data_IF_006631414472
#
_entry.id   IF_006631414472
#
_cell.length_a   1.000
_cell.length_b   1.000
_cell.length_c   1.000
_cell.angle_alpha   90.00
_cell.angle_beta   90.00
_cell.angle_gamma   90.00
#
_symmetry.space_group_name_H-M   'P 1'
#
loop_
_entity.id
_entity.type
_entity.pdbx_description
1 polymer ?
#
# COMPACT_ATOMS: atom_id res chain seq x y z
N UNK A 1 -8.33 -30.65 9.72
CA UNK A 1 -7.63 -29.53 10.00
C UNK A 1 -8.38 -28.31 9.69
N UNK A 2 -8.05 -27.48 10.37
CA UNK A 2 -8.86 -25.72 10.17
C UNK A 2 -7.86 -24.86 10.36
N UNK A 3 -7.61 -24.26 8.69
CA UNK A 3 -7.06 -22.98 8.55
C UNK A 3 -7.43 -21.48 8.46
N UNK A 4 -7.61 -20.54 9.00
CA UNK A 4 -8.23 -19.42 8.50
C UNK A 4 -7.08 -18.09 8.20
N UNK A 5 -7.91 -17.78 7.47
CA UNK A 5 -6.63 -16.75 6.53
C UNK A 5 -7.63 -15.65 6.57
N UNK A 6 -7.17 -14.23 7.45
CA UNK A 6 -7.71 -13.03 7.56
C UNK A 6 -6.78 -11.62 7.14
N UNK A 7 -7.17 -10.80 7.21
CA UNK A 7 -6.75 -9.36 7.47
C UNK A 7 -7.01 -8.87 5.98
N UNK A 8 -6.81 -7.23 6.31
CA UNK A 8 -6.92 -6.23 5.10
C UNK A 8 -5.95 -6.67 3.96
N UNK A 9 -4.60 -7.04 3.79
CA UNK A 9 -3.96 -7.56 2.98
C UNK A 9 -4.18 -8.64 2.12
N UNK A 10 -5.11 -8.36 0.84
CA UNK A 10 -5.51 -8.90 -0.21
C UNK A 10 -4.35 -9.95 -0.74
N UNK A 11 -3.46 -9.46 -1.26
CA UNK A 11 -2.70 -9.70 -1.98
C UNK A 11 -1.60 -10.97 -1.16
N UNK A 12 -1.68 -10.81 0.16
CA UNK A 12 -0.89 -12.02 0.75
C UNK A 12 -1.75 -13.18 0.98
N UNK A 13 -2.89 -12.56 1.58
CA UNK A 13 -3.93 -13.63 1.96
C UNK A 13 -4.32 -14.43 0.42
N UNK A 14 -4.24 -13.75 -0.41
CA UNK A 14 -4.98 -14.66 -1.99
C UNK A 14 -3.14 -16.13 -2.21
N UNK A 15 -2.25 -15.37 -2.29
CA UNK A 15 -1.03 -16.23 -2.66
C UNK A 15 -0.84 -16.89 -1.40
N UNK A 16 -1.14 -16.94 0.14
CA UNK A 16 -1.06 -18.13 0.98
C UNK A 16 -2.31 -18.50 0.63
N UNK A 17 -3.54 -18.55 0.12
CA UNK A 17 -4.86 -19.62 -0.75
C UNK A 17 -3.86 -20.33 -1.43
N UNK A 18 -3.23 -19.76 -2.37
CA UNK A 18 -2.64 -20.52 -3.80
C UNK A 18 -1.97 -21.15 -3.18
N UNK A 19 -1.09 -20.64 -2.27
CA UNK A 19 -0.37 -21.88 -2.01
C UNK A 19 -0.86 -23.29 -0.92
N UNK A 20 -1.82 -22.88 -0.58
CA UNK A 20 -2.67 -24.50 0.13
C UNK A 20 -2.61 -24.71 -1.15
N UNK A 21 -3.87 -24.28 -1.93
CA UNK A 21 -4.12 -24.82 -2.82
C UNK A 21 -2.92 -26.05 -3.61
N UNK A 22 -2.12 -25.62 -3.93
CA UNK A 22 -0.75 -25.99 -4.49
C UNK A 22 -0.30 -27.24 -4.13
N UNK A 23 -0.46 -26.73 -2.86
CA UNK A 23 0.27 -27.73 -1.71
C UNK A 23 -0.64 -29.17 -1.68
N UNK A 24 -1.75 -29.01 -1.93
CA UNK A 24 -2.88 -30.27 -1.71
C UNK A 24 -2.77 -31.16 -3.16
N UNK A 25 -2.67 -32.24 -3.23
CA UNK A 25 -2.87 -33.04 -4.14
C UNK A 25 -4.06 -33.87 -4.74
N UNK A 26 -5.54 -33.33 -4.37
CA UNK A 26 -6.95 -33.24 -4.81
C UNK A 26 -7.26 -32.00 -5.43
N UNK A 27 -8.71 -32.11 -5.47
CA UNK A 27 -9.46 -31.12 -6.48
C UNK A 27 -9.84 -30.08 -4.91
N UNK A 28 -9.38 -28.78 -5.14
CA UNK A 28 -10.10 -27.98 -3.78
C UNK A 28 -11.46 -27.38 -4.29
N UNK A 29 -12.35 -27.98 -3.52
CA UNK A 29 -13.71 -27.37 -3.75
C UNK A 29 -14.09 -25.83 -3.00
N UNK A 30 -14.71 -25.20 -3.55
CA UNK A 30 -14.73 -23.70 -3.37
C UNK A 30 -16.12 -23.22 -2.98
N UNK A 31 -16.61 -22.83 -2.18
CA UNK A 31 -17.70 -21.81 -1.40
C UNK A 31 -17.84 -20.60 -1.29
N UNK A 32 -18.79 -19.70 -1.46
CA UNK A 32 -19.65 -18.62 -0.93
C UNK A 32 -20.30 -18.70 0.35
N UNK A 33 -19.78 -18.52 1.36
CA UNK A 33 -20.38 -18.69 2.37
C UNK A 33 -21.45 -17.99 2.94
N UNK A 34 -21.91 -16.78 1.61
CA UNK A 34 -23.09 -15.93 2.37
C UNK A 34 -24.19 -16.66 1.52
N UNK A 35 -24.02 -17.70 0.37
CA UNK A 35 -24.59 -18.42 -0.28
C UNK A 35 -24.89 -19.72 0.13
N UNK A 36 -23.80 -19.67 1.73
CA UNK A 36 -24.35 -21.33 1.65
C UNK A 36 -25.53 -21.53 2.97
N UNK A 37 -26.21 -22.91 3.10
CA UNK A 37 -27.55 -22.93 3.92
C UNK A 37 -27.00 -23.48 5.01
N UNK A 38 -27.51 -23.86 6.09
CA UNK A 38 -27.29 -24.74 7.66
C UNK A 38 -27.12 -26.10 7.18
N UNK A 39 -28.01 -26.98 6.27
CA UNK A 39 -28.33 -28.13 5.69
C UNK A 39 -26.99 -28.70 5.16
N UNK A 40 -26.40 -28.12 4.49
CA UNK A 40 -25.37 -28.01 3.79
C UNK A 40 -23.87 -28.14 4.87
N UNK A 41 -23.53 -27.59 5.91
CA UNK A 41 -22.61 -27.88 7.09
C UNK A 41 -21.91 -29.15 7.33
N UNK A 42 -23.43 -30.05 7.09
CA UNK A 42 -22.26 -31.97 7.52
C UNK A 42 -21.49 -31.88 6.66
N UNK A 43 -22.29 -31.98 5.61
CA UNK A 43 -21.30 -32.35 4.04
C UNK A 43 -20.35 -32.14 4.08
N UNK A 44 -20.00 -30.38 4.34
CA UNK A 44 -18.63 -30.18 4.24
C UNK A 44 -17.50 -30.51 5.02
N UNK A 45 -18.15 -30.62 6.40
CA UNK A 45 -17.37 -30.42 7.58
C UNK A 45 -17.24 -32.20 7.77
N UNK A 46 -18.02 -32.92 7.95
CA UNK A 46 -17.99 -34.33 7.99
C UNK A 46 -18.00 -35.42 7.02
N UNK A 47 -18.07 -35.00 5.60
CA UNK A 47 -18.14 -35.62 4.58
C UNK A 47 -17.07 -36.36 3.71
N UNK A 48 -15.96 -37.30 4.16
CA UNK A 48 -15.10 -38.31 3.05
C UNK A 48 -15.38 -38.59 1.85
N UNK A 49 -15.39 -38.29 0.94
CA UNK A 49 -15.67 -39.01 0.27
C UNK A 49 -15.36 -40.29 -0.44
N UNK A 50 -16.19 -41.16 -0.98
CA UNK A 50 -16.30 -42.92 -1.15
C UNK A 50 -14.87 -42.54 -2.41
N UNK A 51 -13.94 -41.80 -3.11
CA UNK A 51 -13.08 -41.78 -3.61
C UNK A 51 -12.03 -41.15 -3.52
N UNK A 52 -12.01 -40.31 -2.52
CA UNK A 52 -10.79 -39.41 -2.18
C UNK A 52 -10.36 -39.80 -0.57
N UNK A 53 -9.25 -39.82 -0.37
CA UNK A 53 -8.59 -40.29 0.78
C UNK A 53 -8.58 -38.63 1.56
N UNK A 54 -8.64 -37.65 1.13
CA UNK A 54 -8.44 -36.15 1.67
C UNK A 54 -9.39 -35.25 0.90
N UNK A 55 -10.11 -34.14 1.44
CA UNK A 55 -10.35 -33.07 1.31
C UNK A 55 -9.85 -31.75 1.34
N UNK A 56 -10.33 -31.09 0.58
CA UNK A 56 -9.78 -29.47 0.28
C UNK A 56 -11.18 -28.45 0.53
N UNK A 57 -11.82 -28.01 1.65
CA UNK A 57 -13.01 -27.16 1.30
C UNK A 57 -12.96 -25.85 1.54
N UNK A 58 -12.82 -24.69 0.78
CA UNK A 58 -12.25 -23.48 1.11
C UNK A 58 -13.41 -22.58 0.94
N UNK A 59 -14.21 -22.36 2.13
CA UNK A 59 -14.94 -21.60 2.15
C UNK A 59 -14.81 -19.53 2.02
N UNK A 60 -15.46 -18.61 1.23
CA UNK A 60 -14.95 -17.54 1.76
C UNK A 60 -16.25 -16.89 2.19
N UNK A 61 -15.70 -16.10 3.16
CA UNK A 61 -16.87 -14.61 3.51
C UNK A 61 -17.73 -15.29 4.47
N UNK A 62 -17.50 -16.46 5.26
CA UNK A 62 -18.35 -17.12 5.89
C UNK A 62 -19.43 -16.22 7.09
N UNK A 63 -18.06 -15.09 7.52
CA UNK A 63 -18.69 -14.48 8.43
C UNK A 63 -19.95 -13.13 8.24
N UNK A 64 -20.22 -13.28 7.01
CA UNK A 64 -21.35 -12.33 6.30
C UNK A 64 -22.52 -13.33 6.38
N UNK A 65 -22.37 -14.42 6.66
CA UNK A 65 -23.74 -15.25 7.14
C UNK A 65 -24.09 -15.66 8.57
N UNK A 66 -24.28 -14.59 9.42
CA UNK A 66 -24.48 -14.51 10.80
C UNK A 66 -24.90 -15.86 11.10
N UNK A 67 -25.86 -16.46 10.70
CA UNK A 67 -26.08 -17.44 11.26
C UNK A 67 -25.54 -19.17 11.23
N UNK A 68 -24.32 -19.33 9.76
CA UNK A 68 -24.07 -20.12 9.69
C UNK A 68 -22.79 -19.61 10.61
N UNK A 69 -22.38 -18.88 10.80
CA UNK A 69 -21.18 -17.98 11.59
C UNK A 69 -21.51 -18.38 13.04
N UNK A 70 -22.55 -18.25 13.81
CA UNK A 70 -22.63 -18.55 15.07
C UNK A 70 -22.63 -19.93 15.79
N UNK A 71 -23.13 -20.60 14.56
CA UNK A 71 -22.84 -22.06 15.16
C UNK A 71 -22.25 -22.93 14.28
N UNK A 72 -21.02 -22.36 13.61
CA UNK A 72 -19.61 -22.99 13.37
C UNK A 72 -18.97 -23.36 14.37
N UNK A 73 -18.90 -22.88 15.18
CA UNK A 73 -18.18 -23.67 16.82
C UNK A 73 -18.37 -25.05 17.27
N UNK A 74 -19.44 -25.05 17.09
CA UNK A 74 -20.57 -26.72 17.20
C UNK A 74 -19.83 -27.87 16.37
N UNK A 75 -19.38 -27.03 15.53
CA UNK A 75 -18.48 -27.74 14.21
C UNK A 75 -17.37 -28.03 13.73
N UNK A 76 -16.35 -27.17 14.74
CA UNK A 76 -15.01 -27.32 14.90
C UNK A 76 -14.65 -28.90 15.04
N UNK A 77 -15.10 -28.98 16.45
CA UNK A 77 -14.57 -29.97 17.20
C UNK A 77 -14.88 -31.34 15.67
N UNK A 78 -15.84 -31.36 15.58
CA UNK A 78 -16.73 -32.51 14.55
C UNK A 78 -15.73 -32.75 13.17
N UNK A 79 -14.83 -31.91 12.93
CA UNK A 79 -14.69 -31.68 11.70
C UNK A 79 -13.90 -32.72 11.55
N UNK A 80 -13.97 -34.44 10.53
CA UNK A 80 -13.00 -34.98 9.98
C UNK A 80 -11.47 -34.65 9.65
N UNK A 81 -10.84 -35.79 10.34
CA UNK A 81 -9.29 -35.37 10.32
C UNK A 81 -9.13 -35.28 8.29
N UNK A 82 -9.75 -35.85 8.23
CA UNK A 82 -9.31 -36.00 6.46
C UNK A 82 -10.40 -35.06 5.28
N UNK A 83 -10.50 -33.88 6.28
CA UNK A 83 -10.82 -32.66 5.69
C UNK A 83 -10.34 -31.37 6.29
N UNK A 84 -9.82 -31.06 5.10
CA UNK A 84 -8.98 -29.99 5.21
C UNK A 84 -9.76 -28.78 5.05
N UNK A 85 -10.39 -27.87 5.98
CA UNK A 85 -11.13 -26.58 5.79
C UNK A 85 -10.12 -24.91 5.91
N UNK A 86 -10.69 -24.39 4.85
CA UNK A 86 -9.99 -23.24 4.27
C UNK A 86 -10.89 -22.01 4.55
N UNK A 87 -11.24 -21.14 5.57
CA UNK A 87 -11.76 -20.38 5.98
C UNK A 87 -11.17 -18.92 5.48
N UNK A 88 -11.87 -18.34 4.49
CA UNK A 88 -11.13 -17.44 3.99
C UNK A 88 -11.62 -15.82 4.50
N UNK A 89 -11.75 -15.28 5.53
CA UNK A 89 -12.53 -13.96 5.92
C UNK A 89 -11.72 -12.77 5.94
N UNK A 90 -11.53 -11.96 5.03
CA UNK A 90 -10.94 -11.18 4.86
C UNK A 90 -11.12 -9.80 6.25
N UNK A 91 -12.70 -9.26 6.73
CA UNK A 91 -12.86 -8.88 7.54
C UNK A 91 -13.93 -9.41 9.07
N UNK A 92 -13.51 -10.36 9.25
CA UNK A 92 -14.68 -10.78 10.60
C UNK A 92 -14.47 -10.25 11.65
N UNK A 93 -15.59 -10.07 12.58
CA UNK A 93 -15.86 -9.31 13.67
C UNK A 93 -15.25 -10.21 14.57
N UNK A 94 -13.88 -9.85 14.86
CA UNK A 94 -13.07 -10.93 16.12
C UNK A 94 -13.39 -10.81 17.40
N UNK A 95 -14.44 -9.69 17.63
CA UNK A 95 -15.08 -9.95 19.20
C UNK A 95 -15.92 -10.91 19.23
N UNK A 96 -16.49 -11.68 17.92
CA UNK A 96 -17.15 -12.74 17.98
C UNK A 96 -17.14 -14.18 18.43
N UNK A 97 -17.69 -14.81 19.34
CA UNK A 97 -17.73 -16.04 20.04
C UNK A 97 -16.57 -17.05 18.73
N UNK A 98 -17.35 -17.07 17.92
CA UNK A 98 -17.28 -17.88 16.67
C UNK A 98 -15.79 -17.61 16.61
N UNK A 99 -15.04 -16.36 16.46
CA UNK A 99 -13.49 -15.75 15.70
C UNK A 99 -12.89 -16.26 16.90
N UNK A 100 -13.24 -16.18 18.24
CA UNK A 100 -12.36 -16.63 19.62
C UNK A 100 -12.05 -18.02 19.57
N UNK A 101 -13.24 -18.67 19.00
CA UNK A 101 -13.21 -20.26 19.30
C UNK A 101 -12.32 -20.79 18.28
N UNK A 102 -12.62 -20.11 17.11
CA UNK A 102 -11.73 -20.23 15.54
C UNK A 102 -9.81 -20.25 16.50
N UNK A 103 -9.39 -19.25 16.87
CA UNK A 103 -8.44 -18.66 17.46
C UNK A 103 -7.80 -19.74 18.25
N UNK A 104 -8.36 -21.00 18.82
CA UNK A 104 -8.25 -22.10 19.84
C UNK A 104 -8.06 -22.87 19.25
N UNK A 105 -8.96 -23.51 18.09
CA UNK A 105 -9.04 -24.51 17.29
C UNK A 105 -8.36 -24.61 15.83
N UNK A 106 -8.36 -23.64 15.34
CA UNK A 106 -7.79 -22.97 14.17
C UNK A 106 -6.34 -22.81 13.99
N UNK A 107 -5.79 -23.24 12.82
CA UNK A 107 -4.66 -22.40 12.68
C UNK A 107 -4.92 -21.04 11.73
N UNK A 108 -4.98 -19.57 12.46
CA UNK A 108 -5.45 -18.39 12.00
C UNK A 108 -3.76 -17.49 11.78
N UNK A 109 -4.20 -17.37 10.52
CA UNK A 109 -2.84 -16.37 9.72
C UNK A 109 -3.35 -15.23 9.45
N UNK A 110 -3.43 -14.16 10.14
CA UNK A 110 -3.91 -12.54 9.80
C UNK A 110 -2.75 -11.94 8.87
N UNK A 111 -2.99 -11.22 7.92
CA UNK A 111 -2.45 -10.63 7.07
C UNK A 111 -2.97 -9.11 6.73
N UNK A 112 -1.77 -7.96 7.37
CA UNK A 112 -1.65 -6.90 8.02
C UNK A 112 -1.20 -6.14 6.31
N UNK A 113 -2.37 -5.09 6.21
CA UNK A 113 -1.69 -3.99 5.27
C UNK A 113 -0.38 -3.66 5.61
N UNK A 114 0.60 -2.96 4.94
CA UNK A 114 1.73 -2.75 4.83
C UNK A 114 1.33 -0.98 4.96
N UNK A 115 1.98 -0.58 6.11
CA UNK A 115 2.07 1.07 6.70
C UNK A 115 3.61 1.81 6.37
N UNK A 116 3.80 3.29 6.60
CA UNK A 116 4.68 3.96 6.71
C UNK A 116 5.65 2.95 7.05
N UNK A 117 6.05 2.48 8.28
CA UNK A 117 6.89 1.99 9.13
C UNK A 117 7.31 0.57 8.11
N UNK A 118 6.42 0.10 7.16
CA UNK A 118 6.88 -1.25 6.69
C UNK A 118 7.61 -0.45 5.19
N UNK A 119 8.27 0.10 5.02
CA UNK A 119 8.94 0.49 3.88
C UNK A 119 10.07 -0.32 3.47
N UNK A 120 11.01 -0.01 4.43
CA UNK A 120 12.15 -1.60 4.18
C UNK A 120 11.76 -2.69 3.93
N UNK A 121 10.65 -3.42 4.52
CA UNK A 121 10.32 -4.81 4.29
C UNK A 121 9.35 -4.53 2.97
N UNK A 122 9.12 -3.50 2.37
CA UNK A 122 8.26 -3.25 1.16
C UNK A 122 9.61 -3.65 0.59
N UNK A 123 10.56 -2.76 0.14
CA UNK A 123 11.75 -2.79 -0.39
C UNK A 123 12.25 -4.22 -0.60
N UNK A 124 13.01 -4.57 0.21
CA UNK A 124 13.23 -6.14 0.25
C UNK A 124 12.28 -7.40 -0.48
N UNK A 125 11.04 -7.08 0.00
CA UNK A 125 9.84 -7.49 -0.78
C UNK A 125 10.13 -7.93 -2.33
N UNK A 126 10.15 -6.12 -2.89
CA UNK A 126 9.93 -6.20 -4.21
C UNK A 126 11.64 -6.64 -5.17
N UNK A 127 12.60 -6.75 -4.32
CA UNK A 127 13.51 -7.28 -5.00
C UNK A 127 13.91 -9.21 -4.44
N UNK A 128 13.52 -9.48 -3.62
CA UNK A 128 12.50 -11.10 -3.45
C UNK A 128 11.94 -11.30 -4.74
N UNK A 129 10.52 -10.76 -4.58
CA UNK A 129 9.66 -10.93 -5.95
C UNK A 129 10.22 -10.53 -7.24
N UNK A 130 10.71 -9.81 -7.77
CA UNK A 130 12.02 -9.49 -8.44
C UNK A 130 12.37 -10.86 -9.32
N UNK A 131 13.07 -11.47 -7.68
CA UNK A 131 14.27 -12.69 -8.03
C UNK A 131 13.46 -13.91 -8.66
N UNK A 132 11.66 -13.92 -8.21
CA UNK A 132 11.20 -14.86 -8.62
C UNK A 132 10.63 -14.58 -10.18
N UNK A 133 10.52 -13.66 -10.22
CA UNK A 133 10.51 -13.70 -11.77
C UNK A 133 11.54 -13.14 -12.78
N UNK A 134 12.82 -13.76 -12.28
CA UNK A 134 13.79 -13.69 -13.29
C UNK A 134 14.43 -12.12 -13.39
N UNK A 135 13.90 -11.02 -12.69
CA UNK A 135 14.10 -9.62 -12.70
C UNK A 135 15.46 -9.75 -12.05
N UNK A 136 17.04 -8.97 -11.85
CA UNK A 136 17.53 -8.49 -10.69
C UNK A 136 17.88 -7.04 -11.04
N UNK A 137 16.85 -6.47 -9.54
CA UNK A 137 16.45 -5.57 -8.99
C UNK A 137 17.86 -5.13 -8.04
N UNK A 138 18.43 -3.97 -7.75
CA UNK A 138 19.72 -3.50 -7.06
C UNK A 138 18.20 -2.80 -5.69
N UNK A 139 19.28 -2.38 -4.89
CA UNK A 139 18.72 -2.05 -3.75
C UNK A 139 18.03 -0.33 -3.93
N UNK A 140 18.84 0.35 -4.56
CA UNK A 140 18.22 1.43 -5.05
C UNK A 140 17.51 1.26 -5.82
N UNK A 141 16.74 0.68 -6.86
CA UNK A 141 16.24 0.48 -7.97
C UNK A 141 14.99 -0.23 -7.22
N UNK A 142 14.64 -0.52 -6.18
CA UNK A 142 14.02 -1.49 -5.43
C UNK A 142 13.08 -0.06 -4.51
N UNK A 143 14.07 1.05 -3.83
CA UNK A 143 13.83 1.95 -3.28
C UNK A 143 13.25 2.74 -3.77
N UNK A 144 13.07 2.71 -5.81
CA UNK A 144 12.74 3.90 -6.29
C UNK A 144 11.37 3.69 -6.34
N UNK A 145 11.11 2.32 -6.97
CA UNK A 145 10.05 1.27 -7.33
C UNK A 145 8.76 1.81 -6.19
N UNK A 146 9.71 1.50 -4.84
CA UNK A 146 8.43 1.72 -4.03
C UNK A 146 8.00 3.07 -3.58
N UNK A 147 9.19 4.09 -3.71
CA UNK A 147 8.78 5.30 -3.54
C UNK A 147 7.11 5.73 -4.79
N UNK A 148 7.76 5.08 -5.39
CA UNK A 148 6.86 5.83 -6.99
C UNK A 148 5.31 4.75 -6.85
N UNK A 149 5.18 3.76 -6.56
CA UNK A 149 3.90 2.89 -6.21
C UNK A 149 3.34 3.07 -4.88
N UNK A 150 4.13 3.31 -4.45
CA UNK A 150 3.86 2.90 -2.52
C UNK A 150 3.87 1.86 -1.96
N UNK A 151 3.38 1.25 -1.16
CA UNK A 151 2.89 0.16 -0.12
C UNK A 151 1.82 -1.26 -0.38
N UNK A 152 1.01 -0.73 -1.42
CA UNK A 152 0.13 -1.82 -2.03
C UNK A 152 0.96 -3.12 -2.61
N UNK A 153 0.40 -3.87 -2.46
CA UNK A 153 1.09 -4.82 -2.72
C UNK A 153 1.25 -6.10 -3.65
N UNK A 154 0.07 -5.57 -4.46
CA UNK A 154 -0.72 -5.84 -5.65
C UNK A 154 0.10 -5.18 -6.57
N UNK A 155 0.53 -3.67 -6.22
CA UNK A 155 0.67 -2.56 -7.56
C UNK A 155 2.13 -2.43 -7.75
N UNK A 156 2.82 -3.13 -6.18
CA UNK A 156 3.98 -3.41 -6.38
C UNK A 156 4.77 -4.69 -7.34
N UNK A 157 3.54 -5.80 -7.25
CA UNK A 157 3.35 -6.95 -7.79
C UNK A 157 3.35 -7.09 -9.30
N UNK A 158 2.46 -5.89 -9.85
CA UNK A 158 2.40 -5.40 -11.26
C UNK A 158 3.22 -4.55 -11.75
N UNK A 159 4.00 -3.86 -11.01
CA UNK A 159 5.21 -2.86 -11.45
C UNK A 159 6.18 -3.67 -11.60
N UNK A 160 6.36 -5.10 -10.97
CA UNK A 160 7.73 -5.91 -10.68
C UNK A 160 7.02 -6.66 -12.07
N UNK A 161 5.91 -6.88 -12.72
CA UNK A 161 5.66 -7.80 -13.76
C UNK A 161 5.67 -7.14 -14.62
N UNK A 162 5.68 -5.94 -14.97
CA UNK A 162 5.38 -4.96 -16.21
C UNK A 162 7.22 -4.72 -16.14
N UNK A 163 8.08 -4.58 -15.83
CA UNK A 163 9.79 -4.54 -15.26
C UNK A 163 10.21 -5.53 -15.79
N UNK A 164 9.43 -6.89 -15.25
CA UNK A 164 10.30 -8.10 -15.74
C UNK A 164 10.21 -8.39 -17.64
N UNK A 165 9.89 -8.12 -18.12
CA UNK A 165 9.76 -8.35 -19.11
C UNK A 165 10.87 -7.18 -20.04
N UNK A 166 11.42 -6.79 -19.07
CA UNK A 166 12.59 -5.92 -20.53
C UNK A 166 13.92 -6.60 -20.05
N UNK A 167 14.90 -6.31 -21.26
CA UNK A 167 16.32 -6.56 -20.63
C UNK A 167 16.95 -5.76 -20.14
N UNK A 168 16.71 -4.61 -19.60
CA UNK A 168 16.94 -3.89 -18.73
C UNK A 168 16.71 -2.71 -18.22
N UNK A 169 16.63 -2.53 -16.18
CA UNK A 169 15.90 -1.81 -15.59
C UNK A 169 16.60 -0.80 -15.43
N UNK A 170 16.65 0.70 -15.90
CA UNK A 170 17.16 2.08 -15.37
C UNK A 170 16.31 2.07 -14.25
N UNK A 171 16.84 3.88 -13.64
CA UNK A 171 15.94 4.81 -12.92
C UNK A 171 14.99 5.41 -14.60
N UNK A 172 15.40 5.90 -15.17
CA UNK A 172 14.62 6.04 -16.54
C UNK A 172 13.27 4.96 -17.00
N UNK A 173 13.99 4.08 -17.07
CA UNK A 173 12.77 2.96 -17.51
C UNK A 173 11.65 2.90 -16.79
N UNK A 174 12.04 3.10 -15.32
CA UNK A 174 10.98 3.06 -14.20
C UNK A 174 10.24 4.27 -14.39
N UNK A 175 11.11 5.10 -14.40
CA UNK A 175 9.52 6.46 -14.30
C UNK A 175 9.22 6.60 -15.66
N UNK A 176 9.18 5.78 -17.01
CA UNK A 176 8.67 5.80 -18.11
C UNK A 176 7.56 5.05 -18.04
N UNK A 177 7.86 3.52 -17.70
CA UNK A 177 6.91 2.78 -17.80
C UNK A 177 5.91 2.47 -16.11
N UNK A 178 6.33 2.86 -15.05
CA UNK A 178 5.81 2.59 -13.72
C UNK A 178 4.89 4.06 -13.70
N UNK A 179 3.45 4.28 -13.46
CA UNK A 179 2.99 4.99 -13.20
C UNK A 179 3.06 5.52 -11.92
N UNK A 180 3.35 6.91 -11.47
CA UNK A 180 3.82 7.17 -10.08
C UNK A 180 2.14 7.40 -9.73
N UNK A 181 2.39 6.92 -8.03
CA UNK A 181 1.23 7.33 -6.83
C UNK A 181 1.19 8.81 -6.84
N UNK A 182 0.07 9.31 -6.21
CA UNK A 182 -0.42 10.68 -6.17
C UNK A 182 0.57 11.37 -5.27
N UNK A 183 1.26 10.52 -4.13
CA UNK A 183 2.23 11.49 -3.63
C UNK A 183 3.39 11.54 -4.09
N UNK A 184 3.76 10.89 -5.12
CA UNK A 184 5.16 11.07 -5.71
C UNK A 184 4.71 11.97 -7.21
N UNK A 185 3.88 11.62 -7.59
CA UNK A 185 3.24 12.49 -8.74
C UNK A 185 3.57 14.62 -8.52
N UNK A 186 2.88 14.65 -6.77
CA UNK A 186 2.94 15.94 -5.93
C UNK A 186 4.20 16.38 -5.32
N UNK A 187 5.26 14.94 -5.29
CA UNK A 187 6.60 15.42 -4.87
C UNK A 187 6.92 15.73 -6.67
N UNK A 188 7.08 15.01 -7.51
CA UNK A 188 7.55 16.01 -8.57
C UNK A 188 6.85 17.37 -9.35
N UNK A 189 6.12 17.74 -8.81
CA UNK A 189 5.45 19.15 -8.54
C UNK A 189 6.11 20.01 -8.02
N UNK A 190 6.52 19.45 -6.57
CA UNK A 190 7.05 20.96 -5.56
C UNK A 190 8.99 20.89 -6.06
N UNK A 191 9.09 19.37 -6.68
CA UNK A 191 10.56 19.57 -7.33
C UNK A 191 10.90 20.15 -8.29
N UNK A 192 9.58 19.95 -9.17
CA UNK A 192 9.44 20.92 -10.81
C UNK A 192 9.99 22.70 -10.06
N UNK A 193 9.20 23.38 -9.30
CA UNK A 193 8.84 24.45 -8.24
C UNK A 193 10.15 24.85 -7.74
N UNK A 194 10.89 24.31 -7.08
CA UNK A 194 12.33 24.01 -6.50
C UNK A 194 13.59 24.35 -7.37
N UNK A 195 12.83 23.69 -8.58
CA UNK A 195 14.20 23.81 -9.77
C UNK A 195 13.86 24.93 -10.16
N UNK A 196 12.56 25.84 -10.39
CA UNK A 196 12.46 27.21 -11.01
C UNK A 196 11.62 26.64 -11.95
N UNK A 197 11.37 25.61 -12.02
CA UNK A 197 10.11 25.01 -13.73
C UNK A 197 9.09 25.46 -13.93
N UNK A 198 8.36 26.87 -13.91
CA UNK A 198 7.34 27.16 -13.89
C UNK A 198 6.10 26.62 -14.70
N UNK A 199 6.83 26.15 -16.43
CA UNK A 199 6.12 25.56 -17.41
C UNK A 199 5.80 24.33 -16.98
N UNK A 200 6.97 23.29 -16.15
CA UNK A 200 6.25 22.11 -15.78
C UNK A 200 5.73 21.96 -14.53
N UNK A 201 5.36 23.24 -13.81
CA UNK A 201 4.65 23.23 -12.75
C UNK A 201 2.92 23.63 -13.39
N UNK A 202 2.55 24.70 -14.16
CA UNK A 202 1.51 24.88 -14.89
C UNK A 202 1.12 23.37 -15.31
N UNK A 203 1.87 22.98 -16.08
CA UNK A 203 1.41 21.42 -16.79
C UNK A 203 0.95 20.54 -16.21
N UNK A 204 1.88 19.90 -14.91
CA UNK A 204 1.60 19.26 -14.08
C UNK A 204 0.26 19.50 -13.22
N UNK A 205 -0.53 20.58 -12.57
CA UNK A 205 -0.75 21.35 -12.30
C UNK A 205 -2.40 20.74 -12.92
N UNK A 206 -2.41 21.57 -14.47
CA UNK A 206 -3.53 21.04 -15.30
C UNK A 206 -4.03 19.32 -15.44
N UNK A 207 -2.65 18.84 -15.24
CA UNK A 207 -2.88 16.79 -14.84
C UNK A 207 -3.39 16.84 -13.66
N UNK A 208 -3.39 17.49 -12.74
CA UNK A 208 -3.93 16.57 -11.74
C UNK A 208 -4.94 17.32 -11.27
N UNK A 209 -5.23 18.17 -11.61
CA UNK A 209 -6.66 19.05 -11.63
C UNK A 209 -7.71 17.99 -12.16
N UNK A 210 -7.15 17.01 -13.43
CA UNK A 210 -8.51 16.23 -13.64
C UNK A 210 -8.57 14.86 -12.73
N UNK A 211 -7.87 14.67 -11.95
CA UNK A 211 -7.89 13.34 -11.46
C UNK A 211 -7.73 13.24 -9.67
N UNK A 212 -7.33 14.56 -8.85
CA UNK A 212 -7.16 14.43 -7.82
C UNK A 212 -7.82 15.81 -7.23
N UNK A 213 -8.31 15.60 -5.81
CA UNK A 213 -8.47 16.83 -4.73
C UNK A 213 -7.52 18.01 -4.46
N UNK A 214 -8.00 18.89 -4.33
CA UNK A 214 -6.73 19.83 -4.13
C UNK A 214 -6.47 20.11 -2.76
N UNK A 215 -7.28 19.90 -1.50
CA UNK A 215 -7.01 19.76 -0.47
C UNK A 215 -5.85 18.91 -0.04
N UNK A 216 -6.43 17.00 -0.72
CA UNK A 216 -5.43 16.43 -0.24
C UNK A 216 -4.26 16.41 -1.33
N UNK A 217 -3.91 17.35 -2.07
CA UNK A 217 -2.19 17.28 -2.76
C UNK A 217 -2.09 18.66 -1.98
N UNK A 218 -2.87 19.70 -1.54
CA UNK A 218 -2.03 20.86 -0.76
C UNK A 218 -1.03 20.28 0.57
N UNK A 219 -1.98 19.08 1.08
CA UNK A 219 -1.95 18.42 1.99
C UNK A 219 -0.24 17.52 2.25
N UNK A 220 -0.61 16.82 1.22
CA UNK A 220 1.00 16.16 0.64
C UNK A 220 2.02 17.38 0.49
N UNK A 221 1.77 18.30 -0.44
CA UNK A 221 3.00 19.30 -0.78
C UNK A 221 3.51 19.98 0.90
N UNK A 222 2.56 20.41 1.66
CA UNK A 222 2.55 20.96 2.74
C UNK A 222 3.53 20.09 3.47
N UNK A 223 2.93 18.64 3.75
CA UNK A 223 4.28 17.49 4.06
C UNK A 223 5.56 17.72 3.85
N UNK A 224 5.67 17.51 2.42
CA UNK A 224 6.74 17.68 1.85
C UNK A 224 7.41 19.45 2.30
N UNK A 225 7.39 20.63 2.07
CA UNK A 225 7.58 21.66 2.65
C UNK A 225 7.90 21.33 4.37
N UNK A 226 7.15 20.30 5.07
CA UNK A 226 7.81 20.38 6.34
C UNK A 226 8.92 19.36 6.12
N UNK A 227 9.17 18.27 5.61
CA UNK A 227 11.05 17.78 5.36
C UNK A 227 11.56 18.71 5.10
N UNK A 228 11.29 19.64 3.75
CA UNK A 228 12.42 20.47 3.42
C UNK A 228 12.63 21.32 4.53
N UNK A 229 11.93 21.87 5.54
CA UNK A 229 11.95 22.63 6.47
C UNK A 229 12.81 21.68 7.70
N UNK A 230 12.82 21.02 7.83
CA UNK A 230 13.35 19.83 8.56
C UNK A 230 14.58 19.86 8.26
N UNK A 231 15.06 19.28 6.87
CA UNK A 231 16.56 19.51 6.42
C UNK A 231 17.11 20.96 6.71
N UNK A 232 16.53 21.72 6.61
CA UNK A 232 17.30 23.33 6.37
C UNK A 232 17.87 23.95 7.90
N UNK A 233 17.14 22.73 8.86
CA UNK A 233 17.15 23.85 10.52
C UNK A 233 18.18 22.92 11.14
N UNK A 234 18.73 21.26 10.76
CA UNK A 234 19.74 20.52 11.04
C UNK A 234 20.80 20.75 10.44
N UNK A 235 22.04 19.68 10.90
CA UNK A 235 23.15 19.99 10.13
C UNK A 235 23.04 18.34 9.72
N UNK A 236 22.54 17.15 9.95
CA UNK A 236 22.10 15.96 9.91
C UNK A 236 22.00 15.58 8.82
N UNK A 237 22.76 14.09 8.63
CA UNK A 237 21.99 13.74 7.39
C UNK A 237 21.20 13.53 6.74
N UNK A 238 20.39 13.48 5.67
CA UNK A 238 18.95 13.18 5.34
C UNK A 238 18.02 11.40 5.54
N UNK A 239 19.31 11.04 6.15
CA UNK A 239 18.64 9.24 6.69
C UNK A 239 18.31 9.58 7.82
N UNK A 240 18.75 10.52 8.83
CA UNK A 240 18.97 10.67 10.57
C UNK A 240 17.56 11.53 10.54
N UNK A 241 17.59 12.26 9.68
CA UNK A 241 16.36 13.71 9.45
C UNK A 241 15.03 12.79 9.27
N UNK A 242 15.51 11.99 8.41
CA UNK A 242 13.81 10.93 7.83
C UNK A 242 13.37 10.30 8.95
N UNK A 243 14.51 9.14 9.52
CA UNK A 243 13.70 8.51 10.67
C UNK A 243 13.31 9.44 11.95
N UNK A 244 14.08 10.62 12.26
CA UNK A 244 13.52 11.56 13.33
C UNK A 244 11.99 12.17 12.95
N UNK A 245 11.59 12.27 11.97
CA UNK A 245 10.47 12.62 11.55
C UNK A 245 9.55 12.21 10.51
N UNK A 246 9.93 10.48 10.88
CA UNK A 246 9.10 8.96 10.30
C UNK A 246 8.87 8.96 9.01
N UNK A 247 9.89 10.13 8.05
CA UNK A 247 9.83 10.53 6.81
C UNK A 247 10.35 8.73 5.70
N UNK A 248 9.79 8.93 4.71
CA UNK A 248 10.76 8.19 3.41
C UNK A 248 12.08 8.54 3.26
N UNK A 249 13.03 7.58 3.67
CA UNK A 249 14.79 8.04 3.24
C UNK A 249 14.92 8.75 2.04
N UNK A 250 13.96 7.93 1.36
CA UNK A 250 14.78 8.36 -0.31
C UNK A 250 13.73 9.96 -0.85
N UNK A 251 12.50 9.96 -0.39
CA UNK A 251 11.61 11.46 -0.45
C UNK A 251 12.44 12.58 0.50
N UNK A 252 13.27 12.29 1.72
CA UNK A 252 14.00 13.38 1.91
C UNK A 252 15.23 13.35 1.24
N UNK A 253 15.57 12.37 0.83
CA UNK A 253 16.89 12.30 0.07
C UNK A 253 17.33 13.00 -0.60
N UNK A 254 16.21 13.31 -1.77
CA UNK A 254 15.54 14.22 -3.03
C UNK A 254 15.55 15.33 -2.59
N UNK A 255 14.75 15.69 -1.40
CA UNK A 255 14.71 17.26 -0.88
C UNK A 255 16.20 17.54 -0.42
N UNK A 256 17.24 16.62 -0.12
CA UNK A 256 18.33 17.20 0.51
C UNK A 256 19.30 18.52 -0.22
N UNK A 257 19.11 18.67 -1.28
CA UNK A 257 20.29 18.99 -2.60
C UNK A 257 19.31 20.80 -2.38
N UNK A 258 18.41 20.41 -2.24
CA UNK A 258 17.31 22.02 -2.59
C UNK A 258 17.23 22.31 -1.24
N UNK A 259 17.36 21.62 0.23
CA UNK A 259 17.53 22.30 1.27
C UNK A 259 18.55 23.53 1.80
N UNK A 260 19.73 22.39 1.13
CA UNK A 260 20.87 22.87 1.19
C UNK A 260 21.09 24.57 0.32
N UNK A 261 20.60 24.39 -1.07
CA UNK A 261 20.81 25.59 -1.76
C UNK A 261 20.22 26.77 -1.75
N UNK A 262 18.80 26.15 -0.97
CA UNK A 262 17.58 27.38 -0.07
C UNK A 262 18.19 28.03 1.43
N UNK A 263 19.22 27.19 1.83
CA UNK A 263 18.98 27.66 3.54
C UNK A 263 18.32 27.31 4.27
N UNK A 264 18.29 28.53 5.66
CA UNK A 264 17.32 28.40 6.51
C UNK A 264 15.98 29.62 6.08
N UNK A 265 16.58 30.53 5.16
CA UNK A 265 16.15 31.93 4.75
C UNK A 265 15.78 31.72 3.89
N UNK A 266 15.88 31.05 2.50
CA UNK A 266 14.96 30.47 1.58
C UNK A 266 13.82 29.82 1.99
N UNK A 267 14.37 28.86 2.96
CA UNK A 267 13.10 27.66 3.19
C UNK A 267 11.86 28.17 4.15
N UNK A 268 12.09 29.56 4.61
CA UNK A 268 11.43 29.83 6.03
C UNK A 268 10.28 30.90 4.96
N UNK A 269 11.18 31.08 4.05
CA UNK A 269 10.08 32.15 2.67
C UNK A 269 8.75 31.04 2.12
N UNK A 270 9.37 29.74 1.80
CA UNK A 270 8.38 28.57 1.31
C UNK A 270 7.38 28.09 2.10
N UNK A 271 8.06 27.93 3.59
CA UNK A 271 6.92 27.50 4.59
C UNK A 271 6.12 29.00 4.51
N UNK A 272 6.42 30.57 5.05
CA UNK A 272 5.08 31.07 4.87
C UNK A 272 4.27 31.27 3.45
N UNK A 273 4.96 31.01 2.49
CA UNK A 273 4.14 30.81 1.27
C UNK A 273 3.02 30.13 1.50
N UNK A 274 3.60 28.44 1.89
CA UNK A 274 2.42 27.76 2.07
C UNK A 274 1.55 27.95 3.25
N UNK A 275 2.27 28.47 4.15
CA UNK A 275 1.27 28.90 5.50
C UNK A 275 -0.40 30.00 5.28
N UNK A 276 0.27 31.07 4.50
CA UNK A 276 -0.62 31.79 3.88
C UNK A 276 -1.58 31.25 2.92
N UNK A 277 -0.88 30.34 1.89
CA UNK A 277 -1.90 29.37 0.94
C UNK A 277 -3.28 28.61 1.62
N UNK A 278 -2.24 27.99 2.96
CA UNK A 278 -3.64 27.18 3.81
C UNK A 278 -4.59 28.14 4.60
N UNK A 279 -4.10 29.42 5.11
CA UNK A 279 -4.93 30.02 5.24
C UNK A 279 -6.20 31.26 4.46
N UNK A 280 -5.93 30.99 2.72
CA UNK A 280 -6.01 31.48 1.86
C UNK A 280 -7.49 30.16 1.73
N UNK A 281 -7.05 29.27 1.62
CA UNK A 281 -7.79 27.77 1.49
C UNK A 281 -8.92 27.92 2.38
N UNK A 282 -8.70 28.07 3.31
CA UNK A 282 -10.07 28.25 4.92
C UNK A 282 -10.32 29.39 4.63
N UNK A 283 -10.37 30.65 3.98
CA UNK A 283 -10.70 31.57 4.48
C UNK A 283 -11.95 32.29 3.51
N UNK A 284 -11.22 32.01 1.89
CA UNK A 284 -11.37 32.57 0.52
C UNK A 284 -12.36 31.93 0.29
N UNK A 285 -13.02 32.47 -0.98
CA UNK A 285 -13.95 31.73 -1.86
C UNK A 285 -13.16 31.38 -3.25
N UNK A 286 -11.64 31.76 -3.15
CA UNK A 286 -10.84 31.67 -4.16
C UNK A 286 -10.87 30.15 -4.94
N UNK A 287 -10.64 29.38 -6.17
CA UNK A 287 -10.16 28.04 -6.41
C UNK A 287 -8.92 27.85 -5.69
N UNK A 288 -9.37 26.49 -4.91
CA UNK A 288 -8.30 25.76 -4.26
C UNK A 288 -6.58 25.77 -5.47
N UNK A 289 -7.38 25.74 -6.26
CA UNK A 289 -6.21 24.66 -7.60
C UNK A 289 -4.91 26.07 -7.56
N UNK A 290 -6.09 27.29 -8.20
CA UNK A 290 -5.55 28.56 -8.28
C UNK A 290 -4.40 29.35 -7.23
N UNK A 291 -4.75 28.81 -5.49
CA UNK A 291 -4.22 29.17 -4.69
C UNK A 291 -2.64 27.88 -4.31
N UNK A 292 -2.92 26.95 -5.18
CA UNK A 292 -2.04 25.89 -4.91
C UNK A 292 -1.00 26.29 -5.94
N UNK A 293 -1.81 26.73 -7.32
CA UNK A 293 -0.65 27.34 -8.48
C UNK A 293 0.05 28.68 -8.22
N UNK A 294 -0.56 29.28 -7.28
CA UNK A 294 0.23 30.75 -7.50
C UNK A 294 1.23 30.47 -6.23
N UNK A 295 1.27 29.74 -5.01
CA UNK A 295 2.06 28.86 -3.95
C UNK A 295 3.30 28.36 -4.77
N UNK A 296 2.74 27.87 -5.72
CA UNK A 296 4.21 27.14 -6.30
C UNK A 296 4.79 28.15 -7.25
N UNK A 297 3.97 29.26 -8.14
CA UNK A 297 4.76 30.08 -8.71
C UNK A 297 5.78 30.58 -8.10
N UNK A 298 4.97 30.63 -6.47
CA UNK A 298 5.71 31.80 -5.91
C UNK A 298 6.76 31.41 -5.54
N UNK A 299 6.97 29.70 -5.34
CA UNK A 299 8.25 28.83 -5.14
C UNK A 299 9.68 28.92 -6.26
N UNK A 300 8.67 28.88 -7.21
CA UNK A 300 10.08 28.80 -8.54
C UNK A 300 10.40 30.50 -8.68
N UNK A 301 10.01 31.74 -8.24
CA UNK A 301 10.56 32.84 -8.09
C UNK A 301 11.84 33.26 -7.02
N UNK A 302 11.44 32.29 -5.82
CA UNK A 302 12.48 31.87 -5.17
C UNK A 302 13.41 31.40 -5.05
N UNK A 303 13.66 30.48 -5.98
CA UNK A 303 14.85 29.53 -6.63
C UNK A 303 15.23 29.52 -7.74
N UNK A 304 14.76 30.74 -8.68
CA UNK A 304 15.57 31.31 -9.63
C UNK A 304 16.40 32.58 -9.16
#
# INVERSE_FOLDING_TARGET
MITVLTGDNSFELSRALEKVVADFAGVAEKFDGDALELSQLPDLLLGGTLFAAERLVIIKNLSDNKQLWDVLPEWLEKTDNDVHVVLVEPKPDKRTRTFKELKKHANVREFAPWGDRDVLLAEKWVMDEAKRQGLSLDKKRAQQLVARVGLDQWQLFHAVEKLAVLDSVTPETIEQIIEANPTENVFNLLDAALRGDGKKVSTMIRTLQLAQDPYMTFGLLAGQVFQLAALAVTDKPSGEVAKDIGAHPYAVGKLAPHAKKLGRSGTKKIVQIFADTDTAMKSSATDPWLLIEQALVKTTILTN
#
